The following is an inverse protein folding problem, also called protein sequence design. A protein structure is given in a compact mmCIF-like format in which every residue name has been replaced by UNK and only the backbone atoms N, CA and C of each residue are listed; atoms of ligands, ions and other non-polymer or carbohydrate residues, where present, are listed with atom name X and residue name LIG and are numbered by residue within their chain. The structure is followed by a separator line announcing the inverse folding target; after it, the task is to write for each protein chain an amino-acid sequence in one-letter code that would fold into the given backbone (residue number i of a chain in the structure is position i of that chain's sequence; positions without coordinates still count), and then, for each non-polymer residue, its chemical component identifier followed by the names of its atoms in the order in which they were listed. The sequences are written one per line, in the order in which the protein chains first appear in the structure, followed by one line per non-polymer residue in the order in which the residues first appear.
data_IF_727096208435
#
_entry.id   IF_727096208435
#
_cell.length_a   1.000
_cell.length_b   1.000
_cell.length_c   1.000
_cell.angle_alpha   90.00
_cell.angle_beta   90.00
_cell.angle_gamma   90.00
#
_symmetry.space_group_name_H-M   'P 1'
#
loop_
_entity.id
_entity.type
_entity.pdbx_description
1 polymer ?
#
# COMPACT_ATOMS: atom_id res chain seq x y z
N UNK A 1 -8.66 -12.81 -11.70
CA UNK A 1 -8.29 -14.17 -11.41
C UNK A 1 -8.66 -14.05 -9.88
N UNK A 2 -9.12 -15.04 -9.11
CA UNK A 2 -9.61 -15.32 -7.56
C UNK A 2 -9.27 -16.23 -7.03
N UNK A 3 -7.74 -16.12 -5.83
CA UNK A 3 -7.48 -17.33 -5.43
C UNK A 3 -8.57 -17.48 -4.14
N UNK A 4 -8.86 -18.53 -4.00
CA UNK A 4 -9.75 -19.07 -2.87
C UNK A 4 -9.09 -19.17 -1.52
N UNK A 5 -7.95 -19.74 -1.32
CA UNK A 5 -7.46 -20.00 -0.35
C UNK A 5 -6.18 -18.89 -0.34
N UNK A 6 -5.16 -18.89 0.82
CA UNK A 6 -4.03 -18.73 0.89
C UNK A 6 -3.14 -19.58 1.67
N UNK A 7 -2.23 -19.80 1.15
CA UNK A 7 -1.25 -20.76 2.00
C UNK A 7 -0.83 -19.78 3.26
N UNK A 8 -0.53 -18.40 3.09
CA UNK A 8 0.09 -17.96 3.87
C UNK A 8 -1.00 -16.87 5.27
N UNK A 9 -0.27 -17.19 6.55
CA UNK A 9 -1.37 -16.59 7.41
C UNK A 9 -1.77 -15.05 7.44
N UNK A 10 -1.17 -14.59 6.31
CA UNK A 10 -1.69 -12.97 5.90
C UNK A 10 -2.76 -12.89 6.12
N UNK A 11 -4.08 -13.30 5.24
CA UNK A 11 -5.52 -13.58 5.59
C UNK A 11 -6.49 -14.93 5.96
N UNK A 12 -5.16 -15.66 7.41
CA UNK A 12 -5.77 -16.76 7.41
C UNK A 12 -5.38 -17.81 6.73
N UNK A 13 -5.98 -18.43 6.07
CA UNK A 13 -5.11 -19.18 4.66
C UNK A 13 -5.69 -19.94 5.33
N UNK A 14 -4.62 -21.47 5.07
CA UNK A 14 -4.79 -22.77 5.07
C UNK A 14 -4.64 -23.42 6.92
N UNK A 15 -3.92 -22.35 7.27
CA UNK A 15 -3.65 -22.65 8.88
C UNK A 15 -5.26 -22.27 9.58
N UNK A 16 -5.66 -21.07 9.19
CA UNK A 16 -6.44 -20.63 9.66
C UNK A 16 -7.99 -21.95 9.82
N UNK A 17 -8.40 -22.85 8.75
CA UNK A 17 -9.20 -23.62 8.72
C UNK A 17 -8.79 -24.66 9.82
N UNK A 18 -7.18 -24.89 9.56
CA UNK A 18 -7.05 -26.55 10.53
C UNK A 18 -7.30 -25.79 12.14
N UNK A 19 -6.42 -24.43 12.42
CA UNK A 19 -7.19 -23.98 13.85
C UNK A 19 -8.22 -24.29 14.01
N UNK A 20 -9.44 -23.52 13.54
CA UNK A 20 -11.00 -23.77 13.83
C UNK A 20 -11.54 -25.27 13.73
N UNK A 21 -10.76 -26.40 13.28
CA UNK A 21 -10.89 -27.51 14.02
C UNK A 21 -9.95 -28.14 14.58
N UNK A 22 -8.92 -27.61 15.49
CA UNK A 22 -8.22 -27.71 16.70
C UNK A 22 -7.42 -28.91 15.65
N UNK A 23 -6.78 -28.70 14.45
CA UNK A 23 -5.48 -29.68 13.62
C UNK A 23 -4.69 -28.72 13.27
N UNK A 24 -3.09 -29.71 13.01
CA UNK A 24 -2.27 -28.69 12.03
C UNK A 24 -2.55 -28.75 10.99
N UNK A 25 -1.77 -27.67 9.98
CA UNK A 25 -2.07 -26.74 9.11
C UNK A 25 -2.29 -28.14 7.68
N UNK A 26 -1.54 -28.77 7.76
CA UNK A 26 -1.26 -30.22 6.88
C UNK A 26 -2.29 -31.03 7.16
N UNK A 27 -3.18 -31.07 7.93
CA UNK A 27 -4.68 -31.50 7.51
C UNK A 27 -5.60 -30.64 7.01
N UNK A 28 -5.61 -29.32 6.61
CA UNK A 28 -6.14 -28.96 4.95
C UNK A 28 -6.07 -29.61 4.30
N UNK A 29 -5.25 -30.07 3.61
CA UNK A 29 -5.15 -31.02 2.34
C UNK A 29 -5.52 -32.40 2.40
N UNK A 30 -6.24 -33.14 3.64
CA UNK A 30 -6.68 -34.56 3.57
C UNK A 30 -7.21 -34.97 4.41
N UNK A 31 -7.80 -33.74 5.57
CA UNK A 31 -8.94 -34.16 6.22
C UNK A 31 -10.65 -33.77 5.66
N UNK A 32 -11.06 -34.98 5.70
CA UNK A 32 -12.29 -34.94 4.75
C UNK A 32 -13.30 -33.66 5.51
N UNK A 33 -13.53 -33.07 6.78
CA UNK A 33 -14.40 -32.20 7.08
C UNK A 33 -13.77 -30.98 6.92
N UNK A 34 -12.11 -30.67 6.88
CA UNK A 34 -11.46 -29.39 6.91
C UNK A 34 -11.82 -29.05 5.20
N UNK A 35 -12.13 -30.16 4.34
CA UNK A 35 -12.06 -29.82 2.92
C UNK A 35 -13.49 -29.54 2.79
N UNK A 36 -14.19 -30.06 3.36
CA UNK A 36 -15.88 -29.47 3.50
C UNK A 36 -16.09 -28.36 3.58
N UNK A 37 -15.61 -27.54 4.74
CA UNK A 37 -15.61 -26.11 5.19
C UNK A 37 -15.17 -25.38 3.83
N UNK A 38 -13.81 -26.21 3.82
CA UNK A 38 -13.63 -24.90 2.44
C UNK A 38 -14.18 -24.61 0.82
N UNK A 39 -14.78 -25.87 0.65
CA UNK A 39 -15.80 -26.21 -0.53
C UNK A 39 -16.85 -25.39 0.16
N UNK A 40 -17.74 -25.30 1.16
CA UNK A 40 -18.60 -23.98 1.75
C UNK A 40 -18.05 -22.73 1.24
N UNK A 41 -16.53 -22.31 1.38
CA UNK A 41 -16.76 -20.97 1.08
C UNK A 41 -16.25 -20.86 -0.59
N UNK A 42 -16.00 -21.98 -1.16
CA UNK A 42 -15.93 -22.08 -2.87
C UNK A 42 -17.13 -21.72 -3.06
N UNK A 43 -18.30 -22.64 -2.58
CA UNK A 43 -19.67 -22.54 -2.64
C UNK A 43 -20.34 -21.06 -2.68
N UNK A 44 -20.03 -20.42 -1.37
CA UNK A 44 -20.66 -19.08 -1.26
C UNK A 44 -19.82 -18.29 -2.25
N UNK A 45 -18.35 -18.44 -2.87
CA UNK A 45 -17.79 -16.94 -3.82
C UNK A 45 -18.48 -17.40 -5.13
N UNK A 46 -18.79 -18.75 -5.80
CA UNK A 46 -18.68 -18.62 -6.99
C UNK A 46 -20.07 -18.47 -7.22
N UNK A 47 -21.33 -18.01 -6.06
CA UNK A 47 -22.59 -18.02 -6.10
C UNK A 47 -23.14 -16.74 -5.69
N UNK A 48 -22.03 -15.97 -5.01
CA UNK A 48 -21.98 -14.42 -4.68
C UNK A 48 -22.77 -13.55 -5.90
N UNK A 49 -23.74 -12.83 -5.59
CA UNK A 49 -24.76 -12.31 -6.50
C UNK A 49 -23.86 -10.50 -6.58
N UNK A 50 -22.79 -10.10 -7.16
CA UNK A 50 -22.63 -8.73 -7.05
C UNK A 50 -23.69 -7.48 -6.46
N UNK A 51 -23.84 -6.65 -5.29
CA UNK A 51 -24.78 -5.88 -4.86
C UNK A 51 -24.87 -4.73 -5.70
N UNK A 52 -23.52 -3.95 -6.88
CA UNK A 52 -23.30 -2.99 -7.77
C UNK A 52 -24.13 -3.46 -9.10
N UNK A 53 -23.76 -4.95 -9.48
CA UNK A 53 -23.89 -5.68 -11.04
C UNK A 53 -25.41 -6.61 -11.11
N UNK A 54 -25.76 -6.82 -9.63
CA UNK A 54 -26.82 -8.06 -9.53
C UNK A 54 -26.33 -8.94 -10.34
N UNK A 55 -25.19 -9.68 -11.14
CA UNK A 55 -24.85 -11.23 -11.55
C UNK A 55 -24.03 -11.57 -10.67
N UNK A 56 -24.39 -12.93 -10.44
CA UNK A 56 -23.83 -14.08 -10.11
C UNK A 56 -22.47 -14.13 -10.26
N UNK A 57 -21.06 -14.61 -9.42
CA UNK A 57 -19.80 -13.84 -9.72
C UNK A 57 -19.30 -15.24 -11.06
N UNK A 58 -20.19 -16.55 -10.66
CA UNK A 58 -19.92 -17.62 -11.76
C UNK A 58 -20.70 -17.17 -12.94
N UNK A 59 -21.20 -16.17 -13.17
CA UNK A 59 -21.47 -15.63 -14.34
C UNK A 59 -21.10 -14.19 -14.90
N UNK A 60 -20.26 -13.94 -14.12
CA UNK A 60 -19.30 -12.68 -14.26
C UNK A 60 -17.67 -12.75 -15.52
N UNK A 61 -18.24 -12.42 -15.95
CA UNK A 61 -17.27 -12.10 -17.39
C UNK A 61 -15.94 -11.48 -17.01
N UNK A 62 -16.47 -10.48 -16.15
CA UNK A 62 -14.98 -9.67 -15.33
C UNK A 62 -14.03 -10.54 -14.85
N UNK A 63 -14.30 -12.41 -14.34
CA UNK A 63 -13.52 -13.07 -13.63
C UNK A 63 -12.94 -13.34 -15.05
N UNK A 64 -11.83 -13.98 -14.84
CA UNK A 64 -10.94 -14.77 -15.91
C UNK A 64 -10.99 -16.33 -15.52
N UNK A 65 -10.43 -16.70 -14.26
CA UNK A 65 -10.24 -17.63 -13.47
C UNK A 65 -10.72 -18.03 -11.84
N UNK A 66 -10.86 -18.81 -11.85
CA UNK A 66 -11.23 -19.07 -10.22
C UNK A 66 -9.51 -20.13 -10.07
N UNK A 67 -8.69 -19.55 -8.65
CA UNK A 67 -7.57 -19.74 -8.51
C UNK A 67 -7.84 -21.07 -7.13
N UNK A 68 -7.17 -22.22 -7.06
CA UNK A 68 -7.61 -22.87 -5.84
C UNK A 68 -6.78 -22.48 -4.74
N UNK A 69 -5.82 -21.95 -4.65
CA UNK A 69 -5.32 -21.47 -3.88
C UNK A 69 -3.93 -20.30 -4.17
N UNK A 70 -3.61 -19.62 -3.53
CA UNK A 70 -2.28 -18.53 -3.49
C UNK A 70 -1.45 -20.01 -3.02
N UNK A 71 -0.15 -19.75 -3.49
CA UNK A 71 1.11 -20.11 -3.53
C UNK A 71 0.71 -21.78 -2.49
N UNK A 72 -0.04 -22.67 -2.71
CA UNK A 72 -0.63 -23.84 -2.05
C UNK A 72 0.73 -25.19 -2.20
N UNK A 73 1.02 -25.93 -1.08
CA UNK A 73 1.81 -26.72 -0.91
C UNK A 73 1.05 -28.24 -1.08
N UNK A 74 0.16 -28.34 -1.65
CA UNK A 74 -1.15 -29.47 -2.20
C UNK A 74 -0.66 -30.63 -2.55
N UNK A 75 -1.18 -31.52 -2.42
CA UNK A 75 -1.36 -33.16 -3.28
C UNK A 75 -1.99 -33.08 -3.56
N UNK A 76 -1.64 -33.72 -5.19
CA UNK A 76 -2.68 -33.34 -6.16
C UNK A 76 -4.20 -34.32 -6.46
N UNK A 77 -4.37 -34.92 -5.12
CA UNK A 77 -5.57 -35.33 -4.88
C UNK A 77 -6.91 -34.65 -4.47
N UNK A 78 -5.28 -33.45 -3.02
CA UNK A 78 -6.63 -32.27 -3.22
C UNK A 78 -7.03 -31.47 -4.44
N UNK A 79 -6.22 -30.92 -5.08
CA UNK A 79 -6.09 -30.21 -5.94
C UNK A 79 -7.27 -30.72 -7.04
N UNK A 80 -6.85 -32.03 -7.43
CA UNK A 80 -8.20 -32.63 -8.67
C UNK A 80 -9.73 -32.83 -7.80
N UNK A 81 -9.42 -32.75 -6.55
CA UNK A 81 -11.36 -32.61 -5.84
C UNK A 81 -11.59 -31.51 -6.10
N UNK A 82 -10.96 -30.66 -5.34
CA UNK A 82 -11.09 -29.23 -5.64
C UNK A 82 -11.52 -28.23 -7.02
N UNK A 83 -10.36 -29.06 -7.68
CA UNK A 83 -10.59 -28.36 -8.98
C UNK A 83 -11.81 -29.03 -9.73
N UNK A 84 -12.33 -30.45 -10.01
CA UNK A 84 -13.89 -31.27 -10.01
C UNK A 84 -14.56 -30.16 -9.30
N UNK A 85 -14.60 -29.94 -8.01
CA UNK A 85 -15.76 -29.34 -7.52
C UNK A 85 -16.38 -27.62 -8.14
N UNK A 86 -14.99 -27.00 -8.27
CA UNK A 86 -15.82 -25.82 -9.07
C UNK A 86 -15.99 -26.07 -10.43
N UNK A 87 -15.60 -26.98 -10.91
CA UNK A 87 -16.24 -27.00 -12.73
C UNK A 87 -17.80 -27.56 -12.43
N UNK A 88 -17.71 -28.18 -10.76
CA UNK A 88 -19.75 -28.76 -10.71
C UNK A 88 -20.63 -27.20 -10.70
N UNK A 89 -19.49 -26.68 -9.87
CA UNK A 89 -20.68 -25.35 -9.83
C UNK A 89 -20.51 -23.95 -11.17
N UNK A 90 -19.79 -24.37 -11.70
CA UNK A 90 -19.11 -22.78 -12.51
C UNK A 90 -18.64 -23.66 -13.82
N UNK A 91 -19.39 -23.57 -15.08
CA UNK A 91 -18.41 -24.27 -16.28
C UNK A 91 -18.01 -23.42 -17.27
N UNK A 92 -18.17 -21.83 -16.81
CA UNK A 92 -17.98 -20.51 -18.02
C UNK A 92 -16.87 -20.39 -17.65
N UNK A 93 -15.88 -19.96 -16.63
CA UNK A 93 -14.54 -19.70 -16.21
C UNK A 93 -13.63 -20.83 -15.79
N UNK A 94 -12.48 -20.65 -16.20
CA UNK A 94 -11.25 -21.10 -16.20
C UNK A 94 -10.72 -21.76 -14.62
N UNK A 95 -10.12 -22.46 -14.89
CA UNK A 95 -9.92 -22.73 -13.37
C UNK A 95 -8.09 -22.97 -13.65
N UNK A 96 -7.32 -22.36 -12.67
CA UNK A 96 -6.15 -22.04 -12.57
C UNK A 96 -5.54 -23.12 -11.09
N UNK A 97 -4.78 -24.17 -11.34
CA UNK A 97 -4.03 -24.81 -10.58
C UNK A 97 -2.70 -23.68 -9.54
N UNK A 98 -3.45 -23.54 -8.41
CA UNK A 98 -2.68 -22.44 -7.04
C UNK A 98 -0.95 -23.07 -6.53
N UNK A 99 -0.99 -24.44 -7.19
CA UNK A 99 0.37 -24.97 -6.51
C UNK A 99 1.67 -24.17 -6.90
N UNK A 100 1.89 -23.97 -5.95
CA UNK A 100 3.56 -22.90 -5.91
C UNK A 100 4.80 -24.00 -6.08
N UNK A 101 5.26 -23.54 -7.72
CA UNK A 101 6.09 -24.71 -7.78
C UNK A 101 7.79 -24.13 -7.52
N UNK A 102 7.47 -22.81 -7.38
CA UNK A 102 9.38 -22.52 -7.38
C UNK A 102 10.30 -22.83 -7.60
N UNK A 103 11.00 -23.70 -7.16
CA UNK A 103 11.87 -24.67 -7.58
C UNK A 103 11.83 -26.11 -7.76
N UNK A 104 10.47 -26.29 -7.36
CA UNK A 104 9.71 -27.46 -8.05
C UNK A 104 9.25 -28.02 -9.20
N UNK A 105 9.28 -29.25 -9.70
CA UNK A 105 8.87 -29.43 -11.15
C UNK A 105 7.38 -29.31 -11.12
N UNK A 106 6.40 -29.63 -12.59
CA UNK A 106 5.34 -29.38 -12.63
C UNK A 106 5.10 -30.45 -12.23
N UNK A 107 3.41 -30.60 -11.74
CA UNK A 107 2.77 -31.83 -11.08
C UNK A 107 2.47 -32.65 -12.66
N UNK A 108 2.95 -33.68 -13.07
CA UNK A 108 2.99 -34.21 -14.31
C UNK A 108 1.04 -34.72 -14.44
N UNK A 109 0.31 -35.18 -13.46
CA UNK A 109 -1.21 -35.13 -12.96
C UNK A 109 -2.22 -33.89 -13.21
N UNK A 110 -1.49 -32.96 -13.33
CA UNK A 110 -2.12 -31.51 -13.24
C UNK A 110 -2.50 -30.92 -14.26
N UNK A 111 -1.14 -31.76 -15.50
CA UNK A 111 -1.31 -31.68 -16.67
C UNK A 111 -2.36 -32.10 -17.63
N UNK A 112 -2.80 -33.30 -16.96
CA UNK A 112 -3.78 -34.58 -17.10
C UNK A 112 -5.30 -34.35 -17.40
N UNK A 113 -5.56 -33.36 -15.83
CA UNK A 113 -6.53 -33.15 -15.11
C UNK A 113 -7.44 -32.43 -16.18
N UNK A 114 -8.77 -33.16 -16.90
CA UNK A 114 -9.60 -32.35 -17.97
C UNK A 114 -10.13 -30.74 -16.91
N UNK A 115 -10.19 -30.89 -15.40
CA UNK A 115 -10.40 -29.54 -14.60
C UNK A 115 -9.89 -28.47 -14.43
N UNK A 116 -8.38 -28.62 -15.21
CA UNK A 116 -7.36 -27.40 -14.69
C UNK A 116 -7.02 -26.82 -16.22
N UNK A 117 -7.37 -25.39 -16.46
CA UNK A 117 -6.89 -24.86 -17.57
C UNK A 117 -5.65 -24.15 -17.65
N UNK A 118 -5.01 -23.47 -16.36
CA UNK A 118 -4.23 -22.66 -16.34
C UNK A 118 -3.06 -23.31 -15.01
N UNK A 119 -2.00 -23.81 -15.79
CA UNK A 119 -0.65 -23.58 -14.59
C UNK A 119 0.17 -22.26 -14.95
N UNK A 120 0.73 -22.25 -12.88
CA UNK A 120 1.60 -20.85 -12.92
C UNK A 120 2.55 -21.03 -12.60
N UNK A 121 3.34 -19.99 -12.34
CA UNK A 121 4.85 -20.43 -11.23
C UNK A 121 4.90 -18.67 -11.11
N UNK A 122 5.73 -18.91 -9.54
CA UNK A 122 6.17 -17.31 -9.10
C UNK A 122 7.39 -17.76 -8.97
N UNK A 123 7.84 -16.49 -9.27
CA UNK A 123 9.68 -15.73 -9.15
C UNK A 123 10.25 -14.60 -8.33
N UNK A 124 10.60 -15.08 -7.84
CA UNK A 124 11.37 -14.06 -6.18
C UNK A 124 12.91 -14.35 -6.48
N UNK A 125 13.86 -13.14 -6.18
CA UNK A 125 15.17 -13.29 -6.16
C UNK A 125 15.42 -14.03 -4.75
N UNK A 126 16.84 -14.94 -4.75
CA UNK A 126 17.06 -15.97 -3.60
C UNK A 126 18.68 -15.40 -4.28
N UNK A 127 19.85 -16.48 -3.00
CA UNK A 127 20.87 -16.15 -2.76
C UNK A 127 21.84 -16.66 -4.07
N UNK A 128 21.24 -17.25 -4.96
CA UNK A 128 21.62 -17.83 -6.46
C UNK A 128 20.71 -17.86 -6.99
N UNK A 129 19.25 -16.61 -7.34
CA UNK A 129 18.24 -16.36 -8.39
C UNK A 129 18.01 -15.26 -8.48
N UNK A 130 18.63 -14.69 -9.66
CA UNK A 130 17.91 -13.84 -10.18
C UNK A 130 17.38 -13.70 -11.56
N UNK A 131 17.22 -12.71 -12.37
CA UNK A 131 16.16 -12.72 -13.70
C UNK A 131 16.84 -13.82 -14.42
N UNK A 132 18.10 -14.29 -14.53
CA UNK A 132 18.78 -15.03 -15.66
C UNK A 132 18.08 -16.77 -15.16
N UNK A 133 18.27 -16.85 -13.46
CA UNK A 133 17.92 -17.95 -13.44
C UNK A 133 16.07 -18.25 -13.27
N UNK A 134 15.44 -17.07 -13.02
CA UNK A 134 13.95 -17.62 -13.13
C UNK A 134 13.98 -17.26 -14.87
N UNK A 135 14.67 -17.03 -15.57
CA UNK A 135 13.68 -16.67 -16.56
C UNK A 135 14.63 -18.21 -17.86
N UNK A 136 15.07 -18.90 -17.22
CA UNK A 136 15.67 -20.28 -17.05
C UNK A 136 14.75 -21.35 -16.74
N UNK A 137 14.05 -21.05 -15.58
CA UNK A 137 13.06 -22.10 -14.80
C UNK A 137 11.58 -22.01 -15.68
N UNK A 138 11.56 -20.96 -16.12
CA UNK A 138 10.65 -19.87 -17.10
C UNK A 138 10.17 -21.05 -18.39
N UNK A 139 11.56 -21.07 -18.96
CA UNK A 139 12.08 -22.32 -20.17
C UNK A 139 11.39 -23.64 -20.21
N UNK A 140 12.05 -23.89 -18.79
CA UNK A 140 12.17 -25.46 -18.83
C UNK A 140 10.58 -26.06 -18.14
N UNK A 141 10.04 -25.10 -17.42
CA UNK A 141 8.23 -25.26 -17.21
C UNK A 141 7.88 -25.30 -18.13
N UNK A 142 7.98 -24.13 -19.20
CA UNK A 142 6.98 -24.64 -20.80
C UNK A 142 7.07 -25.59 -21.38
N UNK A 143 8.43 -25.93 -21.45
CA UNK A 143 8.97 -27.25 -22.22
C UNK A 143 8.21 -28.61 -21.51
N UNK A 144 8.29 -28.64 -20.19
CA UNK A 144 6.96 -29.86 -19.48
C UNK A 144 5.84 -29.61 -19.78
N UNK A 145 5.44 -28.44 -19.50
CA UNK A 145 3.97 -28.09 -19.92
C UNK A 145 3.43 -28.65 -21.52
N UNK A 146 4.66 -28.55 -22.43
CA UNK A 146 4.17 -28.92 -24.00
C UNK A 146 3.25 -28.90 -24.55
N UNK A 147 2.35 -27.41 -24.34
CA UNK A 147 1.33 -26.94 -24.78
C UNK A 147 -0.32 -27.48 -24.52
N UNK A 148 -0.45 -28.52 -23.55
CA UNK A 148 -0.90 -29.11 -22.76
C UNK A 148 -1.68 -28.16 -21.58
N UNK A 149 -1.32 -27.58 -21.65
CA UNK A 149 -2.34 -26.37 -20.47
C UNK A 149 -1.59 -24.93 -21.08
N UNK A 150 -2.24 -23.88 -20.70
CA UNK A 150 -2.17 -22.28 -20.73
C UNK A 150 -1.15 -22.45 -19.42
N UNK A 151 0.14 -21.33 -19.62
CA UNK A 151 1.09 -21.08 -18.53
C UNK A 151 1.45 -19.60 -18.75
N UNK A 152 1.48 -19.35 -17.67
CA UNK A 152 1.20 -17.47 -17.56
C UNK A 152 2.43 -17.65 -16.04
N UNK A 153 3.28 -16.77 -16.30
CA UNK A 153 4.02 -16.21 -15.35
C UNK A 153 3.26 -15.49 -13.99
N UNK A 154 2.91 -16.67 -12.91
CA UNK A 154 1.77 -16.19 -11.96
C UNK A 154 2.28 -14.82 -10.96
N UNK A 155 3.09 -15.08 -10.43
CA UNK A 155 4.13 -13.30 -10.18
C UNK A 155 5.56 -13.48 -10.23
N UNK A 156 6.45 -12.49 -9.96
CA UNK A 156 7.11 -12.00 -10.41
C UNK A 156 7.47 -10.41 -10.20
N UNK A 157 8.95 -10.51 -9.59
CA UNK A 157 9.18 -9.03 -8.77
C UNK A 157 10.34 -8.78 -7.77
N UNK A 158 10.98 -7.85 -7.26
CA UNK A 158 11.90 -7.71 -6.39
C UNK A 158 13.39 -7.75 -7.20
N UNK A 159 13.41 -7.09 -9.08
CA UNK A 159 14.24 -7.37 -9.67
C UNK A 159 14.75 -6.16 -10.44
N UNK A 160 15.84 -5.60 -11.13
CA UNK A 160 16.32 -4.26 -10.93
C UNK A 160 15.16 -4.12 -12.24
N UNK A 161 14.75 -3.10 -12.86
CA UNK A 161 14.06 -2.66 -14.54
C UNK A 161 14.99 -3.98 -15.53
N UNK A 162 16.19 -4.23 -15.87
CA UNK A 162 16.98 -5.07 -17.03
C UNK A 162 16.16 -6.42 -16.64
N UNK A 163 16.21 -7.12 -15.38
CA UNK A 163 15.38 -8.23 -14.58
C UNK A 163 14.32 -8.18 -15.26
N UNK A 164 13.41 -6.98 -14.77
CA UNK A 164 11.90 -7.12 -14.87
C UNK A 164 11.87 -7.47 -16.57
N UNK A 165 12.66 -6.20 -17.83
CA UNK A 165 12.65 -6.96 -19.04
C UNK A 165 12.91 -7.96 -19.64
N UNK A 166 14.01 -8.51 -18.96
CA UNK A 166 14.32 -10.00 -19.37
C UNK A 166 13.55 -10.56 -19.57
N UNK A 167 12.64 -10.98 -18.27
CA UNK A 167 11.57 -11.72 -18.01
C UNK A 167 10.60 -11.73 -19.05
N UNK A 168 10.33 -10.48 -18.91
CA UNK A 168 8.72 -10.44 -19.74
C UNK A 168 9.57 -10.94 -21.52
N UNK A 169 10.30 -10.10 -21.99
CA UNK A 169 10.95 -10.71 -23.15
C UNK A 169 11.13 -12.34 -23.39
N UNK A 170 11.70 -13.18 -22.28
CA UNK A 170 11.66 -14.44 -22.40
C UNK A 170 9.83 -14.99 -22.41
N UNK A 171 8.78 -14.35 -21.54
CA UNK A 171 7.63 -14.56 -21.74
C UNK A 171 7.29 -14.33 -23.26
N UNK A 172 7.33 -13.00 -23.69
CA UNK A 172 7.65 -13.18 -25.57
C UNK A 172 8.25 -14.24 -26.57
N UNK A 173 9.16 -14.77 -25.87
CA UNK A 173 9.93 -15.35 -26.71
C UNK A 173 9.09 -16.90 -26.88
N UNK A 174 8.95 -17.65 -25.86
CA UNK A 174 8.30 -18.26 -25.14
C UNK A 174 7.12 -18.42 -25.67
N UNK A 175 6.44 -17.73 -26.24
CA UNK A 175 5.02 -17.18 -27.01
C UNK A 175 3.98 -17.71 -25.49
N UNK A 176 4.62 -17.33 -24.24
CA UNK A 176 3.35 -17.47 -22.90
C UNK A 176 2.07 -17.00 -22.96
N UNK A 177 1.09 -16.93 -22.44
CA UNK A 177 0.01 -16.22 -22.41
C UNK A 177 -0.03 -14.82 -21.26
N UNK A 178 1.17 -15.01 -20.50
CA UNK A 178 1.23 -13.43 -19.60
C UNK A 178 2.13 -13.74 -18.62
N UNK A 179 2.22 -12.59 -17.46
CA UNK A 179 3.05 -12.31 -16.38
C UNK A 179 2.69 -11.17 -15.83
N UNK A 180 2.63 -11.54 -14.34
CA UNK A 180 1.86 -10.64 -13.28
C UNK A 180 2.87 -10.68 -12.33
N UNK A 181 3.05 -9.02 -12.25
CA UNK A 181 4.62 -8.30 -11.38
C UNK A 181 3.97 -8.08 -10.22
N UNK A 182 4.28 -8.43 -8.89
CA UNK A 182 3.98 -8.61 -7.55
C UNK A 182 4.38 -6.45 -6.95
N UNK A 183 4.02 -5.91 -6.63
CA UNK A 183 2.38 -6.15 -6.58
C UNK A 183 1.76 -5.03 -7.05
N UNK A 184 0.98 -4.28 -7.60
CA UNK A 184 0.23 -3.08 -8.06
C UNK A 184 -0.73 -2.72 -6.91
N UNK A 185 -0.93 -1.69 -6.19
CA UNK A 185 -2.01 -1.32 -5.16
C UNK A 185 -2.85 -0.51 -5.37
N UNK A 186 -3.84 -0.32 -4.91
CA UNK A 186 -4.86 0.53 -5.13
C UNK A 186 -4.79 1.86 -4.27
N UNK A 187 -5.90 2.95 -4.81
CA UNK A 187 -5.93 3.50 -3.76
C UNK A 187 -7.31 3.45 -2.40
N UNK A 188 -6.50 4.05 -1.60
CA UNK A 188 -7.21 4.06 0.20
C UNK A 188 -8.50 4.72 -0.64
N UNK A 189 -9.47 3.94 0.37
CA UNK A 189 -10.99 4.40 0.28
C UNK A 189 -11.14 6.05 1.15
N UNK A 190 -9.78 6.23 2.26
CA UNK A 190 -9.89 6.96 3.06
C UNK A 190 -8.68 8.00 2.66
N UNK A 191 -8.45 7.55 1.80
CA UNK A 191 -6.90 8.55 0.53
C UNK A 191 -6.22 8.08 0.69
N UNK A 192 -5.02 8.43 -0.18
CA UNK A 192 -3.75 8.32 -0.44
C UNK A 192 -3.70 6.36 -1.39
N UNK A 193 -2.95 5.71 -1.01
CA UNK A 193 -3.00 4.18 -1.27
C UNK A 193 -2.98 3.28 -0.09
N UNK A 194 -3.58 1.41 -0.42
CA UNK A 194 -3.03 1.07 0.30
C UNK A 194 -1.53 0.23 0.34
N UNK A 195 -1.08 0.31 1.40
CA UNK A 195 1.01 -0.13 1.42
C UNK A 195 1.10 -1.51 2.09
N UNK A 196 2.06 -1.81 1.42
CA UNK A 196 3.02 -3.26 1.79
C UNK A 196 4.40 -3.22 1.60
N UNK A 197 4.98 -3.17 2.33
CA UNK A 197 6.52 -3.08 2.04
C UNK A 197 6.86 -4.65 1.94
N UNK A 198 7.68 -4.98 1.43
CA UNK A 198 8.47 -6.17 0.62
C UNK A 198 9.74 -6.58 1.76
N UNK A 199 9.20 -7.44 2.70
CA UNK A 199 10.39 -7.28 3.91
C UNK A 199 11.39 -8.57 3.26
N UNK A 200 11.45 -9.30 2.33
CA UNK A 200 12.24 -10.34 1.60
C UNK A 200 12.79 -9.43 0.82
N UNK A 201 12.71 -8.04 0.31
CA UNK A 201 13.59 -7.23 -0.56
C UNK A 201 14.48 -6.29 0.56
N UNK A 202 14.44 -6.59 1.58
CA UNK A 202 15.22 -5.80 2.69
C UNK A 202 14.63 -4.20 2.76
N UNK A 203 13.49 -4.41 2.37
CA UNK A 203 12.97 -3.29 2.10
C UNK A 203 12.74 -2.14 1.29
N UNK A 204 13.75 -2.94 -0.54
CA UNK A 204 13.86 -2.23 -1.56
C UNK A 204 12.79 -1.99 -2.61
N UNK A 205 11.81 -2.59 -2.26
CA UNK A 205 10.57 -2.47 -3.22
C UNK A 205 9.66 -2.36 -2.55
N UNK A 206 8.80 -1.76 -2.63
CA UNK A 206 7.21 -1.29 -2.09
C UNK A 206 6.79 -1.57 -3.65
N UNK A 207 5.17 -1.41 -2.87
CA UNK A 207 4.24 -1.52 -3.81
C UNK A 207 4.26 -0.79 -5.21
N UNK A 208 3.79 -1.45 -6.34
CA UNK A 208 3.27 0.08 -7.72
C UNK A 208 2.36 0.57 -7.57
N UNK A 209 2.22 1.58 -8.05
CA UNK A 209 1.04 2.56 -8.36
C UNK A 209 0.89 3.18 -9.37
N UNK A 210 -0.12 2.64 -9.94
CA UNK A 210 -0.29 3.07 -11.68
C UNK A 210 -0.74 4.73 -11.68
N UNK A 211 0.03 5.83 -12.59
CA UNK A 211 1.29 4.87 -13.91
C UNK A 211 2.79 5.07 -13.19
N UNK A 212 2.86 5.35 -12.20
CA UNK A 212 4.39 5.85 -11.47
C UNK A 212 4.20 6.95 -10.63
N UNK A 213 4.53 6.98 -9.41
CA UNK A 213 4.95 8.40 -8.76
C UNK A 213 6.30 8.44 -8.62
N UNK A 214 6.61 9.83 -8.08
CA UNK A 214 8.13 10.05 -8.17
C UNK A 214 9.18 9.28 -6.84
N UNK A 215 7.66 9.43 -5.87
CA UNK A 215 8.58 8.84 -4.88
C UNK A 215 8.53 6.95 -4.91
N UNK A 216 8.40 6.58 -5.81
CA UNK A 216 8.83 5.11 -6.27
C UNK A 216 10.31 5.23 -7.28
N UNK A 217 10.69 6.20 -7.30
CA UNK A 217 11.79 6.07 -8.53
C UNK A 217 13.19 5.11 -7.96
N UNK A 218 13.04 5.48 -6.29
CA UNK A 218 14.71 4.45 -5.81
C UNK A 218 14.10 2.37 -6.36
N UNK A 219 13.20 1.98 -6.70
CA UNK A 219 12.65 1.07 -7.45
C UNK A 219 12.21 1.14 -9.06
N UNK A 220 12.39 2.57 -9.34
CA UNK A 220 12.17 2.69 -10.84
C UNK A 220 10.58 2.37 -11.08
N UNK A 221 10.14 2.78 -10.54
CA UNK A 221 8.26 2.75 -10.51
C UNK A 221 8.09 2.80 -11.61
N UNK A 222 8.20 4.34 -12.31
CA UNK A 222 7.27 4.71 -13.07
C UNK A 222 7.93 4.17 -14.49
N UNK A 223 9.56 3.93 -15.04
CA UNK A 223 9.57 3.06 -15.90
C UNK A 223 9.13 1.18 -16.02
N UNK A 224 9.00 1.34 -15.05
CA UNK A 224 8.53 -0.23 -14.66
C UNK A 224 7.50 0.03 -15.41
N UNK A 225 6.66 0.88 -14.44
CA UNK A 225 4.56 -0.10 -15.14
C UNK A 225 4.82 1.08 -16.34
N UNK A 226 5.46 1.57 -17.26
CA UNK A 226 6.03 1.78 -18.69
C UNK A 226 6.07 0.56 -19.40
N UNK A 227 7.15 -0.13 -18.84
CA UNK A 227 7.58 -1.52 -19.28
C UNK A 227 6.51 -2.52 -19.63
N UNK A 228 5.86 -2.75 -18.36
CA UNK A 228 4.87 -3.89 -17.96
C UNK A 228 3.87 -3.61 -19.09
N UNK A 229 3.40 -2.17 -19.09
CA UNK A 229 2.22 -1.82 -20.28
C UNK A 229 2.38 -1.89 -21.19
N UNK A 230 3.83 -1.86 -21.95
CA UNK A 230 4.20 -1.88 -23.32
C UNK A 230 4.35 -3.31 -23.35
N UNK A 231 4.91 -3.82 -22.89
CA UNK A 231 5.07 -5.55 -23.02
C UNK A 231 3.83 -6.78 -23.25
N UNK A 232 2.74 -5.79 -21.64
CA UNK A 232 1.18 -6.51 -21.74
C UNK A 232 0.74 -6.53 -23.06
N UNK A 233 0.83 -4.82 -24.23
CA UNK A 233 0.25 -4.89 -25.12
C UNK A 233 0.76 -5.42 -26.64
N UNK A 234 2.35 -5.59 -26.63
CA UNK A 234 3.00 -6.95 -26.91
C UNK A 234 2.54 -8.48 -27.38
N UNK A 235 2.81 -8.77 -26.18
CA UNK A 235 2.67 -9.93 -25.85
C UNK A 235 0.63 -10.40 -26.19
N UNK A 236 0.23 -9.47 -26.49
CA UNK A 236 -1.30 -9.46 -26.59
C UNK A 236 -1.76 -8.84 -28.40
N UNK A 237 -0.47 -9.16 -29.18
CA UNK A 237 -0.48 -8.74 -30.08
C UNK A 237 -1.12 -7.13 -30.52
N UNK A 238 -1.52 -6.41 -29.46
CA UNK A 238 -2.25 -5.23 -29.64
C UNK A 238 -1.73 -4.04 -29.61
N UNK A 239 -2.05 -2.85 -30.46
CA UNK A 239 -1.29 -1.58 -29.87
C UNK A 239 -1.64 -0.80 -28.85
N UNK A 240 -0.74 -0.47 -27.71
CA UNK A 240 -0.72 0.06 -26.24
C UNK A 240 -1.80 1.25 -26.95
N UNK A 241 -2.96 1.55 -26.12
CA UNK A 241 -3.80 2.15 -26.04
C UNK A 241 -3.20 4.13 -25.82
N UNK A 242 -3.76 5.07 -26.13
CA UNK A 242 -2.99 6.68 -25.76
C UNK A 242 -3.80 6.65 -23.80
N UNK A 243 -2.40 6.74 -23.22
CA UNK A 243 -2.93 7.24 -21.82
C UNK A 243 -4.08 8.68 -22.04
N UNK A 244 -5.09 8.35 -20.88
CA UNK A 244 -6.07 9.31 -21.01
C UNK A 244 -6.07 10.65 -19.75
N UNK A 245 -6.28 11.87 -19.78
CA UNK A 245 -6.60 12.33 -18.58
C UNK A 245 -7.33 11.50 -17.02
N UNK A 246 -6.82 11.49 -15.87
CA UNK A 246 -7.58 10.34 -14.97
C UNK A 246 -8.83 11.17 -14.60
N UNK A 247 -10.06 10.10 -14.26
CA UNK A 247 -11.03 10.66 -13.44
C UNK A 247 -11.11 11.85 -12.30
N UNK A 248 -12.28 12.32 -12.38
CA UNK A 248 -11.79 13.59 -11.05
C UNK A 248 -11.97 12.36 -9.79
N UNK A 249 -10.79 13.20 -9.48
CA UNK A 249 -10.88 12.21 -7.27
C UNK A 249 -12.39 12.94 -6.76
N UNK A 250 -12.30 12.26 -5.54
CA UNK A 250 -13.48 12.53 -4.53
C UNK A 250 -12.88 13.36 -3.47
N UNK A 251 -13.04 14.20 -3.53
CA UNK A 251 -12.69 15.70 -1.92
C UNK A 251 -13.36 14.37 -0.98
N UNK A 252 -12.86 14.53 0.15
CA UNK A 252 -13.17 14.00 1.24
C UNK A 252 -13.82 14.87 2.07
N UNK A 253 -14.72 14.35 3.04
CA UNK A 253 -14.76 15.87 4.08
C UNK A 253 -13.50 16.84 4.70
N UNK A 254 -13.59 17.84 5.08
CA UNK A 254 -12.25 18.66 5.68
C UNK A 254 -13.11 19.17 6.68
N UNK A 255 -12.83 18.79 7.88
CA UNK A 255 -12.65 19.08 9.36
C UNK A 255 -11.81 20.29 9.86
N UNK A 256 -10.74 21.13 9.17
CA UNK A 256 -9.46 21.52 9.56
C UNK A 256 -8.61 21.71 8.42
N UNK A 257 -7.89 23.13 7.87
CA UNK A 257 -7.20 22.99 6.61
C UNK A 257 -5.63 22.15 7.34
N UNK A 258 -5.64 21.76 8.29
CA UNK A 258 -4.47 21.02 8.42
C UNK A 258 -4.69 19.26 7.85
N UNK A 259 -5.66 18.89 7.26
CA UNK A 259 -6.25 17.97 7.41
C UNK A 259 -7.15 17.17 5.97
N UNK A 260 -6.24 17.63 4.87
CA UNK A 260 -7.19 17.70 3.77
C UNK A 260 -6.78 16.66 3.12
N UNK A 261 -7.78 15.67 2.59
CA UNK A 261 -7.56 14.26 2.21
C UNK A 261 -8.20 14.07 1.20
N UNK A 262 -8.32 13.38 -0.43
CA UNK A 262 -9.01 12.74 -1.16
C UNK A 262 -8.87 11.37 -1.80
N UNK A 263 -9.96 10.79 -2.27
CA UNK A 263 -9.95 9.30 -2.59
C UNK A 263 -9.42 10.15 -4.27
N UNK A 264 -8.35 9.48 -4.44
CA UNK A 264 -7.27 9.12 -5.43
C UNK A 264 -7.88 8.71 -6.97
N UNK A 265 -7.54 9.02 -7.99
CA UNK A 265 -8.03 8.75 -9.36
C UNK A 265 -6.92 7.89 -10.08
N UNK A 266 -7.32 6.45 -10.63
CA UNK A 266 -6.84 5.39 -11.27
C UNK A 266 -5.89 6.45 -12.28
N UNK A 267 -4.66 5.92 -12.49
CA UNK A 267 -4.15 6.83 -13.48
C UNK A 267 -3.50 7.98 -13.47
N UNK A 268 -3.85 8.62 -12.26
CA UNK A 268 -3.08 9.90 -11.49
C UNK A 268 -1.70 9.75 -10.94
N UNK A 269 -0.61 10.85 -11.32
CA UNK A 269 0.58 10.02 -10.68
C UNK A 269 0.83 11.81 -9.87
N UNK A 270 -0.03 12.47 -9.66
CA UNK A 270 0.18 13.94 -8.98
C UNK A 270 -1.29 14.70 -8.69
N UNK A 271 -1.20 15.47 -7.56
CA UNK A 271 -2.73 16.29 -7.59
C UNK A 271 -2.15 18.19 -7.28
N UNK A 272 -3.46 18.79 -8.24
CA UNK A 272 -2.86 20.32 -7.54
C UNK A 272 -4.76 20.63 -6.81
N UNK A 273 -4.21 21.33 -5.81
CA UNK A 273 -5.01 21.48 -4.62
C UNK A 273 -5.50 22.77 -4.64
N UNK A 274 -6.57 23.70 -4.69
CA UNK A 274 -6.91 24.44 -4.86
C UNK A 274 -7.73 25.04 -3.96
N UNK A 275 -7.70 26.59 -4.13
CA UNK A 275 -8.65 26.96 -2.58
C UNK A 275 -9.49 28.57 -2.71
N UNK A 276 -10.60 28.46 -2.57
CA UNK A 276 -11.61 30.07 -3.03
C UNK A 276 -12.02 30.23 -1.63
N UNK A 277 -12.48 31.75 -1.78
CA UNK A 277 -13.64 32.37 -0.47
C UNK A 277 -14.83 32.11 -0.97
N UNK A 278 -15.21 31.68 -2.01
CA UNK A 278 -16.99 31.01 -2.18
C UNK A 278 -17.07 30.04 -3.06
N UNK A 279 -17.94 29.17 -2.98
CA UNK A 279 -17.97 28.07 -3.24
C UNK A 279 -17.46 27.64 -5.08
N UNK A 280 -17.92 28.75 -5.92
CA UNK A 280 -17.69 29.07 -7.34
C UNK A 280 -16.28 29.74 -7.72
N UNK A 281 -15.37 29.78 -7.12
CA UNK A 281 -14.71 30.36 -6.90
C UNK A 281 -14.11 32.44 -6.80
N UNK A 282 -13.47 32.60 -7.72
CA UNK A 282 -11.98 32.07 -7.58
C UNK A 282 -11.29 31.50 -7.07
N UNK A 283 -10.60 30.82 -8.42
CA UNK A 283 -9.61 29.55 -7.74
C UNK A 283 -8.82 29.69 -7.47
N UNK A 284 -7.52 29.39 -6.20
CA UNK A 284 -6.46 29.56 -6.18
C UNK A 284 -5.30 28.48 -6.14
N UNK A 285 -4.90 28.52 -6.56
CA UNK A 285 -3.68 27.06 -6.61
C UNK A 285 -2.76 26.82 -5.05
N UNK A 286 -3.04 25.93 -4.11
CA UNK A 286 -2.60 25.81 -2.76
C UNK A 286 -1.64 24.79 -2.53
N UNK A 287 -1.95 23.85 -3.39
CA UNK A 287 -0.46 22.62 -3.30
C UNK A 287 -0.42 22.11 -5.09
N UNK A 288 0.56 21.82 -5.32
CA UNK A 288 1.29 21.95 -6.84
C UNK A 288 1.41 20.09 -6.87
N UNK A 289 1.13 19.83 -7.92
CA UNK A 289 1.64 18.13 -8.02
C UNK A 289 1.76 17.50 -6.63
N UNK A 290 1.27 17.53 -5.59
CA UNK A 290 1.19 16.94 -4.48
C UNK A 290 0.88 15.57 -4.88
N UNK A 291 1.88 14.55 -4.16
CA UNK A 291 1.97 13.06 -4.17
C UNK A 291 1.49 12.38 -3.11
N UNK A 292 0.38 11.94 -3.54
CA UNK A 292 -0.32 11.23 -2.18
C UNK A 292 0.16 9.94 -2.41
N UNK A 293 1.17 9.74 -2.62
CA UNK A 293 1.97 8.33 -2.06
C UNK A 293 2.93 8.83 -1.29
N UNK A 294 3.85 9.83 -0.84
CA UNK A 294 4.50 10.34 0.06
C UNK A 294 4.21 10.17 1.46
N UNK A 295 2.80 10.36 1.59
CA UNK A 295 2.19 10.02 3.44
C UNK A 295 1.43 9.36 3.23
N UNK A 296 1.39 8.29 4.40
CA UNK A 296 0.81 6.91 4.08
C UNK A 296 -0.30 6.92 5.30
N UNK A 297 -1.54 6.39 5.55
CA UNK A 297 -2.57 6.28 6.11
C UNK A 297 -2.81 7.70 7.05
N UNK A 298 -2.88 8.75 6.49
CA UNK A 298 -2.57 10.08 6.80
C UNK A 298 -3.52 11.20 6.15
N UNK A 299 -3.80 12.43 6.78
CA UNK A 299 -3.71 13.41 6.00
C UNK A 299 -2.90 14.11 4.74
N UNK A 300 -3.29 13.86 3.43
CA UNK A 300 -2.54 13.76 2.36
C UNK A 300 -2.10 15.14 2.05
N UNK A 301 -2.77 16.49 2.26
CA UNK A 301 -2.14 17.89 2.30
C UNK A 301 -2.70 18.54 3.75
N UNK A 302 -1.88 19.59 4.04
CA UNK A 302 -2.17 20.93 4.57
C UNK A 302 -2.03 22.55 4.02
N UNK A 303 -3.17 23.21 4.04
CA UNK A 303 -2.91 24.78 3.51
C UNK A 303 -2.02 25.09 4.71
N UNK A 304 -0.77 25.24 5.09
CA UNK A 304 -0.04 26.55 5.19
C UNK A 304 -0.32 27.27 5.25
N UNK A 305 -0.93 28.02 4.40
CA UNK A 305 -1.16 29.39 3.81
C UNK A 305 -2.20 29.75 3.84
N UNK A 306 -3.85 29.06 4.53
CA UNK A 306 -4.47 29.84 4.87
C UNK A 306 -4.90 30.53 5.93
N UNK A 307 -5.52 31.93 6.14
CA UNK A 307 -5.62 32.86 6.41
C UNK A 307 -6.14 32.75 7.60
N UNK A 308 -6.19 32.70 9.38
CA UNK A 308 -7.02 32.84 10.41
C UNK A 308 -8.17 33.96 10.31
N UNK A 309 -9.56 33.01 10.67
CA UNK A 309 -10.27 34.13 10.60
C UNK A 309 -10.97 34.59 9.28
N UNK A 310 -10.47 33.86 8.30
CA UNK A 310 -10.78 33.62 7.35
C UNK A 310 -11.61 32.11 6.76
N UNK A 311 -12.71 32.09 5.80
CA UNK A 311 -13.36 30.35 5.48
C UNK A 311 -13.07 30.04 3.92
N UNK A 312 -12.57 29.13 3.66
CA UNK A 312 -12.40 29.00 2.71
C UNK A 312 -13.13 27.41 2.06
N UNK A 313 -13.08 27.32 0.65
CA UNK A 313 -13.71 25.56 0.21
C UNK A 313 -12.59 25.37 -0.82
N UNK A 314 -12.59 24.18 -0.92
CA UNK A 314 -11.18 22.85 -1.64
C UNK A 314 -11.81 22.75 -2.84
N UNK A 315 -10.83 22.20 -3.67
CA UNK A 315 -11.40 21.04 -4.80
C UNK A 315 -10.16 20.56 -5.43
N UNK A 316 -9.88 19.75 -6.00
CA UNK A 316 -8.40 18.68 -5.90
C UNK A 316 -9.14 18.64 -7.93
N UNK A 317 -8.09 18.55 -8.13
CA UNK A 317 -7.72 17.73 -9.46
C UNK A 317 -6.74 16.50 -9.71
N UNK A 318 -6.88 15.72 -10.31
CA UNK A 318 -5.84 14.63 -10.42
C UNK A 318 -5.53 15.11 -11.63
N UNK A 319 -4.09 14.64 -11.87
CA UNK A 319 -3.32 14.50 -13.29
C UNK A 319 -1.90 14.02 -13.42
N UNK A 320 -1.78 13.83 -14.86
CA UNK A 320 -1.09 12.39 -15.61
C UNK A 320 -0.34 12.93 -16.62
N UNK A 321 0.66 12.60 -17.10
CA UNK A 321 1.26 12.96 -18.51
C UNK A 321 0.65 13.32 -19.48
N UNK A 322 -1.05 12.96 -19.95
CA UNK A 322 -1.57 13.04 -20.69
C UNK A 322 -2.73 14.29 -20.34
N UNK A 323 -2.83 14.77 -18.98
CA UNK A 323 -3.55 16.13 -18.87
C UNK A 323 -4.06 16.12 -17.51
N UNK A 324 -4.69 17.32 -17.23
CA UNK A 324 -5.50 17.29 -15.81
C UNK A 324 -7.15 16.56 -15.98
N UNK A 325 -7.51 16.00 -14.77
CA UNK A 325 -8.90 15.89 -14.77
C UNK A 325 -9.73 17.03 -14.35
N UNK A 326 -11.10 16.76 -14.60
CA UNK A 326 -12.03 17.97 -14.34
C UNK A 326 -11.69 17.93 -12.89
N UNK A 327 -12.08 19.18 -11.95
CA UNK A 327 -12.21 19.13 -10.32
C UNK A 327 -13.04 18.14 -9.59
N UNK A 328 -12.72 18.11 -8.46
CA UNK A 328 -13.68 17.10 -7.41
C UNK A 328 -14.80 17.96 -7.54
N UNK A 329 -15.63 17.41 -6.45
CA UNK A 329 -16.32 18.11 -5.46
C UNK A 329 -15.80 19.11 -4.78
N UNK A 330 -16.67 20.09 -4.42
CA UNK A 330 -16.01 21.67 -3.93
C UNK A 330 -16.26 21.06 -2.20
N UNK A 331 -15.58 21.26 -1.23
CA UNK A 331 -15.52 21.02 -0.29
C UNK A 331 -15.50 22.50 0.73
N UNK A 332 -16.28 22.60 1.49
CA UNK A 332 -16.37 23.91 2.37
C UNK A 332 -17.82 24.54 2.73
N UNK A 333 -18.13 25.92 3.52
CA UNK A 333 -16.99 26.74 3.69
C UNK A 333 -15.85 26.12 5.23
N UNK A 334 -15.07 26.30 5.14
CA UNK A 334 -14.11 25.44 6.51
C UNK A 334 -13.72 26.71 7.03
N UNK A 335 -13.58 26.92 8.27
CA UNK A 335 -13.09 28.07 8.90
C UNK A 335 -11.96 28.14 9.58
N UNK A 336 -10.88 28.55 8.91
CA UNK A 336 -9.76 28.82 9.67
C UNK A 336 -9.29 29.38 11.28
N UNK A 337 -9.12 28.49 11.88
CA UNK A 337 -9.21 28.56 13.83
C UNK A 337 -7.54 29.09 13.92
N UNK A 338 -6.53 28.89 13.39
CA UNK A 338 -5.39 29.50 13.55
C UNK A 338 -3.99 28.38 12.05
N UNK A 339 -2.73 29.14 12.20
CA UNK A 339 -1.93 28.41 11.35
C UNK A 339 -1.46 27.05 11.64
N UNK A 340 -0.82 26.14 10.95
CA UNK A 340 -0.88 24.84 11.11
C UNK A 340 0.67 24.69 10.48
N UNK A 341 1.69 24.27 11.01
CA UNK A 341 2.82 23.63 10.63
C UNK A 341 2.73 22.20 10.84
N UNK A 342 2.38 21.44 9.71
CA UNK A 342 2.98 19.93 9.74
C UNK A 342 4.13 19.39 9.02
N UNK A 343 4.75 18.98 9.99
CA UNK A 343 5.91 18.33 9.60
C UNK A 343 5.76 16.86 9.58
N UNK A 344 5.71 16.23 8.63
CA UNK A 344 6.16 14.33 8.15
C UNK A 344 7.51 14.20 8.09
N UNK A 345 8.48 14.80 8.56
CA UNK A 345 9.58 14.64 8.66
C UNK A 345 10.60 14.24 7.80
N UNK A 346 10.14 14.54 6.19
CA UNK A 346 10.97 13.98 5.28
C UNK A 346 12.26 14.62 5.14
N UNK A 347 12.56 15.98 5.84
CA UNK A 347 13.50 16.89 5.43
C UNK A 347 13.76 17.65 7.07
N UNK A 348 14.44 18.49 7.35
CA UNK A 348 14.89 19.47 8.28
C UNK A 348 14.28 20.87 8.17
N UNK A 349 13.43 20.80 6.72
CA UNK A 349 13.08 22.46 5.99
C UNK A 349 12.28 23.05 7.48
N UNK A 350 11.24 22.38 8.11
CA UNK A 350 10.45 22.58 9.31
C UNK A 350 10.89 22.83 10.72
N UNK A 351 12.05 22.47 10.77
CA UNK A 351 12.48 22.48 12.51
C UNK A 351 13.40 23.59 12.37
N UNK A 352 13.76 24.30 13.52
CA UNK A 352 14.47 25.45 13.84
C UNK A 352 15.65 25.09 14.30
N UNK A 353 15.99 24.00 15.04
CA UNK A 353 16.93 23.67 14.95
C UNK A 353 17.32 22.17 16.26
N UNK A 354 18.45 21.66 16.45
CA UNK A 354 18.73 20.18 17.00
C UNK A 354 20.13 20.15 17.55
N UNK A 355 19.97 19.56 18.29
CA UNK A 355 21.41 18.87 18.49
C UNK A 355 21.35 17.34 18.82
N UNK A 356 22.62 16.93 19.13
CA UNK A 356 23.02 15.65 19.58
C UNK A 356 22.60 14.49 18.11
N UNK A 357 22.46 13.10 18.59
CA UNK A 357 22.22 12.52 17.39
C UNK A 357 21.10 11.72 16.81
N UNK A 358 20.35 12.72 15.78
CA UNK A 358 19.60 12.81 15.18
C UNK A 358 19.77 12.69 13.61
N UNK A 359 18.83 11.95 13.55
CA UNK A 359 18.73 11.39 11.82
C UNK A 359 17.14 11.20 11.22
N UNK A 360 17.12 11.87 10.38
CA UNK A 360 15.62 11.00 9.48
C UNK A 360 15.99 9.51 8.60
N UNK A 361 14.87 9.25 8.71
CA UNK A 361 15.02 7.25 8.55
C UNK A 361 14.23 6.88 7.91
N UNK A 362 14.02 6.52 6.70
CA UNK A 362 13.08 5.93 6.17
C UNK A 362 13.06 4.26 5.10
N UNK A 363 14.37 3.38 6.00
CA UNK A 363 14.65 2.02 6.08
C UNK A 363 13.41 1.86 6.86
N UNK A 364 13.48 0.13 6.70
CA UNK A 364 11.81 -0.60 7.89
C UNK A 364 10.88 -0.21 8.13
N UNK A 365 10.34 0.25 7.48
CA UNK A 365 9.20 1.25 7.64
C UNK A 365 7.89 0.21 7.53
N UNK A 366 7.81 -1.19 7.53
CA UNK A 366 6.87 -2.08 7.65
C UNK A 366 6.41 -1.97 9.37
N UNK A 367 7.18 -2.09 10.29
CA UNK A 367 6.70 -2.37 11.54
C UNK A 367 6.55 -0.63 12.21
N UNK A 368 6.49 0.17 11.20
CA UNK A 368 5.88 1.61 11.55
C UNK A 368 4.57 2.12 11.03
N UNK A 369 4.03 0.81 10.53
CA UNK A 369 2.58 1.06 9.99
C UNK A 369 2.79 1.32 8.17
N UNK A 370 3.84 1.53 7.69
CA UNK A 370 4.99 1.78 6.73
C UNK A 370 5.04 3.02 6.28
N UNK A 371 5.28 3.60 7.66
CA UNK A 371 5.66 5.17 7.52
C UNK A 371 6.75 5.51 6.82
N UNK A 372 7.21 6.04 5.61
CA UNK A 372 8.18 5.78 5.21
C UNK A 372 9.69 7.64 5.70
N UNK A 373 8.57 8.23 6.73
CA UNK A 373 9.43 9.20 6.80
C UNK A 373 9.46 9.60 8.18
N UNK A 374 10.23 9.09 9.04
CA UNK A 374 11.18 9.51 10.52
C UNK A 374 11.92 9.99 10.62
N UNK A 375 11.66 10.60 12.61
CA UNK A 375 12.61 11.24 12.88
C UNK A 375 13.48 10.23 14.10
N UNK A 376 14.93 9.87 13.73
CA UNK A 376 15.50 8.97 15.03
C UNK A 376 16.10 9.82 15.93
N UNK A 377 16.16 9.37 17.47
CA UNK A 377 16.69 10.40 18.08
C UNK A 377 17.17 9.25 19.31
N UNK A 378 18.24 9.93 19.67
CA UNK A 378 18.86 9.02 21.28
C UNK A 378 18.68 10.10 22.48
N UNK A 379 19.03 9.57 23.60
CA UNK A 379 18.86 10.03 25.08
C UNK A 379 20.01 11.17 25.10
N UNK A 380 19.56 12.38 25.25
CA UNK A 380 20.38 13.62 25.11
C UNK A 380 20.40 14.66 24.00
N UNK A 381 19.78 13.97 22.89
CA UNK A 381 19.19 14.48 21.49
C UNK A 381 18.27 15.41 21.61
N UNK A 382 17.87 16.60 21.01
CA UNK A 382 16.14 17.26 20.88
C UNK A 382 16.48 17.68 19.39
N UNK A 383 15.27 17.99 19.21
CA UNK A 383 14.64 18.79 17.62
C UNK A 383 13.43 20.04 18.53
N UNK A 384 13.76 20.98 18.00
CA UNK A 384 12.69 21.89 18.15
C UNK A 384 12.27 23.21 17.19
N UNK A 385 10.95 23.35 17.41
CA UNK A 385 10.08 24.59 16.34
C UNK A 385 10.06 25.77 17.06
N UNK A 386 10.12 26.49 16.22
CA UNK A 386 9.79 27.98 16.06
C UNK A 386 8.39 28.23 15.19
N UNK A 387 7.61 29.10 15.81
CA UNK A 387 6.49 29.27 15.27
C UNK A 387 5.84 31.41 15.18
N UNK A 388 5.59 31.84 14.31
CA UNK A 388 5.57 32.95 14.09
C UNK A 388 4.65 33.51 15.26
N UNK A 389 3.28 32.84 15.81
CA UNK A 389 2.61 33.27 16.76
C UNK A 389 2.71 32.10 17.57
N UNK A 390 2.03 32.41 18.84
CA UNK A 390 2.41 32.02 20.30
C UNK A 390 1.21 30.94 20.12
N UNK A 391 1.70 29.66 20.08
CA UNK A 391 1.48 28.33 20.22
C UNK A 391 0.38 28.19 20.78
N UNK A 392 -0.99 27.54 20.05
CA UNK A 392 -1.92 26.88 20.98
C UNK A 392 -2.17 25.46 21.05
N UNK A 393 -1.27 24.75 20.30
CA UNK A 393 -1.39 23.36 20.79
C UNK A 393 -0.24 22.90 19.68
N UNK A 394 0.22 21.96 20.14
CA UNK A 394 0.98 21.09 19.52
C UNK A 394 0.50 19.38 19.47
N UNK A 395 0.88 18.69 18.69
CA UNK A 395 0.74 16.80 18.71
C UNK A 395 2.10 16.47 17.98
N UNK A 396 2.26 15.45 18.48
CA UNK A 396 3.77 14.54 18.31
C UNK A 396 3.10 12.93 18.10
N UNK A 397 2.61 12.27 16.84
CA UNK A 397 3.46 10.88 16.59
C UNK A 397 4.22 10.20 16.32
N UNK A 398 3.91 9.00 17.26
CA UNK A 398 5.48 8.12 17.44
C UNK A 398 4.51 7.04 17.52
N UNK A 399 5.65 5.95 16.99
CA UNK A 399 5.74 4.34 16.95
C UNK A 399 6.49 3.74 18.38
N UNK A 400 5.95 3.15 18.89
CA UNK A 400 6.82 2.63 20.16
C UNK A 400 6.92 1.24 20.87
N UNK A 401 7.30 0.29 21.57
CA UNK A 401 7.16 -0.94 21.75
C UNK A 401 6.07 -1.11 22.28
N UNK A 402 5.71 -0.61 23.31
CA UNK A 402 4.53 -0.94 23.86
C UNK A 402 4.62 0.40 25.38
N UNK A 403 5.52 0.75 26.55
CA UNK A 403 5.41 1.45 27.60
C UNK A 403 6.56 2.47 27.78
N UNK A 404 7.21 2.72 26.59
CA UNK A 404 8.05 3.46 27.26
C UNK A 404 7.39 4.95 27.09
N UNK A 405 8.30 5.75 28.06
CA UNK A 405 8.14 7.18 28.26
C UNK A 405 9.87 7.82 27.39
N UNK A 406 9.90 8.26 26.37
CA UNK A 406 11.01 8.54 25.62
C UNK A 406 11.19 9.86 25.07
N UNK A 407 10.38 10.35 25.63
CA UNK A 407 10.34 12.04 25.02
C UNK A 407 9.75 13.38 26.48
N UNK A 408 10.73 14.07 26.21
CA UNK A 408 10.28 15.42 26.76
C UNK A 408 9.62 16.71 25.96
N UNK A 409 9.34 17.10 26.44
CA UNK A 409 8.42 18.33 25.91
C UNK A 409 8.43 19.57 26.92
N UNK A 410 9.34 20.86 26.06
CA UNK A 410 9.35 22.11 26.57
C UNK A 410 9.02 22.66 25.34
N UNK A 411 8.48 24.47 26.04
CA UNK A 411 8.01 25.23 25.65
C UNK A 411 8.76 26.85 25.96
N UNK A 412 8.78 27.15 25.08
CA UNK A 412 9.73 28.88 25.55
C UNK A 412 9.34 29.84 24.40
N UNK A 413 9.23 31.18 24.92
CA UNK A 413 8.89 32.26 24.73
C UNK A 413 9.88 33.04 23.93
N UNK A 414 11.06 33.04 24.03
CA UNK A 414 12.26 33.38 23.77
C UNK A 414 13.43 32.61 23.23
N UNK A 415 13.16 31.47 23.27
CA UNK A 415 14.09 30.42 22.79
C UNK A 415 14.97 29.47 23.37
N UNK A 416 14.93 30.60 24.63
CA UNK A 416 16.18 30.05 26.06
C UNK A 416 15.59 29.63 27.01
N UNK A 417 15.07 30.63 27.39
CA UNK A 417 14.13 29.66 28.99
C UNK A 417 12.94 28.83 28.58
N UNK A 418 13.48 27.74 28.89
CA UNK A 418 12.57 26.46 28.71
C UNK A 418 11.76 26.13 30.31
N UNK A 419 10.30 25.81 29.87
CA UNK A 419 9.01 25.51 30.61
C UNK A 419 9.10 23.89 30.14
N UNK A 420 9.33 22.71 31.33
CA UNK A 420 8.51 22.29 31.09
C UNK A 420 7.01 21.30 30.92
N UNK A 421 6.33 20.92 29.82
CA UNK A 421 4.79 20.55 29.43
C UNK A 421 4.90 19.34 29.77
N UNK A 422 3.95 19.00 30.37
CA UNK A 422 2.89 17.14 30.19
C UNK A 422 1.95 16.91 29.20
N UNK A 423 2.22 16.23 28.58
CA UNK A 423 1.29 16.27 27.37
C UNK A 423 0.40 14.78 27.63
N UNK A 424 -0.65 15.42 27.61
CA UNK A 424 -1.54 13.99 27.19
C UNK A 424 -1.47 13.03 26.24
N UNK A 425 -1.13 11.53 26.93
CA UNK A 425 -0.83 10.53 26.39
C UNK A 425 -1.97 9.47 25.64
N UNK A 426 -2.33 9.41 24.13
CA UNK A 426 -3.28 8.48 23.74
C UNK A 426 -2.14 7.51 23.23
N UNK A 427 -2.84 6.27 23.27
CA UNK A 427 -1.99 4.55 22.66
C UNK A 427 -3.04 3.80 21.93
N UNK A 428 -2.66 3.39 20.67
CA UNK A 428 -3.70 2.62 20.14
C UNK A 428 -3.08 1.37 19.63
N UNK A 429 -3.33 0.54 20.06
CA UNK A 429 -3.21 -0.89 20.01
C UNK A 429 -3.62 -1.80 18.79
N UNK A 430 -2.56 -2.75 18.24
CA UNK A 430 -3.45 -3.28 17.34
C UNK A 430 -3.81 -4.87 18.11
N UNK A 431 -5.07 -5.12 17.81
CA UNK A 431 -5.45 -6.28 18.65
C UNK A 431 -5.62 -7.66 17.92
N UNK A 432 -5.03 -7.53 16.97
CA UNK A 432 -3.96 -8.86 16.18
C UNK A 432 -2.97 -8.00 15.37
N UNK A 433 -2.08 -8.92 15.61
CA UNK A 433 -0.44 -8.04 15.15
C UNK A 433 0.59 -8.88 14.47
N UNK A 434 -0.32 -9.57 13.39
CA UNK A 434 0.80 -10.49 12.71
C UNK A 434 1.79 -9.89 12.37
N UNK A 435 2.27 -8.72 11.98
CA UNK A 435 2.79 -8.23 10.79
C UNK A 435 4.12 -7.34 12.33
N UNK A 436 3.62 -7.60 13.24
CA UNK A 436 4.41 -7.32 14.52
C UNK A 436 4.69 -5.57 14.74
N UNK A 437 3.70 -5.26 14.31
CA UNK A 437 3.42 -3.41 13.96
C UNK A 437 3.54 -2.88 15.89
N UNK A 438 4.61 -1.74 15.97
CA UNK A 438 4.33 -0.76 16.94
C UNK A 438 3.77 -0.07 17.60
N UNK A 439 3.13 0.13 18.51
CA UNK A 439 2.42 1.05 19.44
C UNK A 439 2.50 2.43 18.77
N UNK A 440 1.34 2.79 17.99
CA UNK A 440 1.41 4.08 17.48
C UNK A 440 1.04 5.08 19.00
N UNK A 441 1.69 5.80 19.54
CA UNK A 441 1.41 6.54 20.73
C UNK A 441 1.77 8.22 20.28
N UNK A 442 0.46 9.09 20.31
CA UNK A 442 0.05 10.41 20.29
C UNK A 442 0.00 11.46 21.26
N UNK A 443 1.14 12.00 21.40
CA UNK A 443 1.13 13.27 22.85
C UNK A 443 0.58 14.35 22.24
N UNK A 444 0.07 14.84 23.50
CA UNK A 444 -1.17 15.96 22.82
C UNK A 444 -0.81 17.40 24.21
N UNK A 445 -0.33 18.30 23.65
CA UNK A 445 0.36 19.32 24.26
C UNK A 445 -1.18 20.70 23.93
N UNK A 446 -1.94 20.85 25.47
CA UNK A 446 -2.90 21.79 24.91
C UNK A 446 -2.98 22.92 25.93
N UNK A 447 -2.27 22.88 27.19
CA UNK A 447 -1.96 23.41 28.24
C UNK A 447 -0.94 24.25 28.03
N UNK A 448 -0.54 24.96 27.48
CA UNK A 448 0.68 25.73 27.15
C UNK A 448 1.09 26.97 27.90
N UNK A 449 1.94 27.73 28.37
CA UNK A 449 1.95 28.87 28.75
C UNK A 449 1.60 30.04 27.96
N UNK A 450 0.94 30.80 28.16
CA UNK A 450 1.03 32.22 27.26
C UNK A 450 1.85 32.59 26.44
N UNK A 451 1.79 33.04 25.28
CA UNK A 451 3.03 33.85 24.52
C UNK A 451 4.22 32.33 24.22
N UNK A 452 3.98 30.84 24.40
CA UNK A 452 5.15 30.39 23.95
C UNK A 452 5.15 30.18 22.53
N UNK A 453 6.60 30.61 21.81
CA UNK A 453 6.40 30.17 20.29
C UNK A 453 7.64 28.98 19.86
N UNK A 454 8.10 28.30 20.49
CA UNK A 454 8.74 27.80 20.43
C UNK A 454 8.46 25.96 21.30
N UNK A 455 8.88 25.09 20.52
CA UNK A 455 7.86 23.58 20.88
C UNK A 455 9.93 22.84 20.90
N UNK A 456 10.30 22.47 22.08
CA UNK A 456 11.30 21.43 22.21
C UNK A 456 10.98 20.13 22.58
N UNK A 457 11.24 19.09 21.62
CA UNK A 457 11.03 17.49 21.74
C UNK A 457 12.55 17.12 22.29
N UNK A 458 12.46 16.59 23.43
CA UNK A 458 14.31 16.10 23.85
C UNK A 458 13.83 14.72 24.01
N UNK A 459 14.73 13.76 23.87
CA UNK A 459 14.50 12.02 23.39
C UNK A 459 15.64 11.41 25.09
N UNK A 460 14.42 10.65 25.43
CA UNK A 460 15.35 10.04 26.92
C UNK A 460 15.81 8.54 26.64
N UNK A 461 15.23 8.55 25.42
CA UNK A 461 16.38 6.71 24.85
C UNK A 461 16.31 6.91 23.21
N UNK A 462 16.56 5.80 23.16
CA UNK A 462 16.18 5.46 21.77
C UNK A 462 14.98 5.29 20.88
N UNK A 463 14.64 6.43 20.48
CA UNK A 463 13.04 6.29 19.91
C UNK A 463 13.16 7.08 18.36
N UNK A 464 12.04 7.03 17.92
CA UNK A 464 11.19 7.58 16.65
C UNK A 464 10.43 8.47 16.59
N UNK A 465 10.01 9.67 16.19
CA UNK A 465 9.25 10.46 15.97
C UNK A 465 8.25 10.43 14.31
N UNK A 466 7.39 10.13 14.16
CA UNK A 466 6.78 9.96 12.86
C UNK A 466 5.94 11.10 12.26
N UNK A 467 5.71 12.46 13.13
CA UNK A 467 4.34 13.66 12.80
C UNK A 467 4.91 14.30 13.96
N UNK A 468 5.04 15.81 13.61
CA UNK A 468 4.64 16.52 14.44
C UNK A 468 3.38 17.74 13.62
N UNK A 469 2.51 18.10 14.77
CA UNK A 469 1.93 19.07 13.94
C UNK A 469 1.76 20.30 15.29
N UNK A 470 1.63 21.49 14.80
CA UNK A 470 2.08 22.57 15.88
C UNK A 470 0.36 23.60 15.37
N UNK A 471 0.15 24.19 16.14
CA UNK A 471 -1.07 24.94 15.96
C UNK A 471 -0.73 26.35 16.65
N UNK A 472 -0.67 27.35 16.06
CA UNK A 472 -0.10 29.09 16.22
C UNK A 472 -0.68 30.37 15.36
#
# INVERSE_FOLDING_TARGET
IIPLVDNWKWWGGAEQYAEYRGKPVEAFWSDPEIISDFKKTVNYVLNRRNSYTGKLYKDDKAILAWETGNEIYSPYSWTREIAAYIKSLDTNHLVWDGFYLGNKEIQPEALDDPNIDIVSSHHYPGPNKGATEMAADIRRFHQQIAGRKVYIVGEFGFVPLAGVEKLLETVISEGLSGAMIWSLRYHNRDGGFYWHSEPASASVYNPYHFPGFPSGEAWSEIATLRLMRAKAFEISGLPAPVLQPPASPGLLPITSVAEISWQGSAGASSYDVERATKSDGPWTLVGVDVDDTWVRYRPLFSDAYAEPGSSYYYRVQAKNSAGSSQPSNVVGPIRVDGHYTVDELSDFSRSFARQGNVALVTENSRPYKEDPHRLKGNKGSWIMYRTLQPLHSASVLTFMEASQDDFEFYVSRDGKDFIRVEPKVSRFPTEVNPYGYKLPVKYELTALPPGSSFLKIAFRTEAQISRVVLHH
#
